data_IF_014082917545
#
_entry.id   IF_014082917545
#
_cell.length_a   1.000
_cell.length_b   1.000
_cell.length_c   1.000
_cell.angle_alpha   90.00
_cell.angle_beta   90.00
_cell.angle_gamma   90.00
#
_symmetry.space_group_name_H-M   'P 1'
#
loop_
_entity.id
_entity.type
_entity.pdbx_description
1 polymer ?
#
# COMPACT_ATOMS: atom_id res chain seq x y z
N UNK A 1 -54.00 13.09 10.34
CA UNK A 1 -53.39 13.85 11.70
C UNK A 1 -52.60 12.56 12.31
N UNK A 2 -51.35 13.20 11.99
CA UNK A 2 -50.17 12.66 12.69
C UNK A 2 -49.37 13.91 13.24
N UNK A 3 -49.56 12.71 14.77
CA UNK A 3 -48.73 13.72 16.03
C UNK A 3 -47.07 13.76 15.41
N UNK A 4 -46.39 14.89 15.16
CA UNK A 4 -44.83 15.15 14.55
C UNK A 4 -44.30 15.55 15.65
N UNK A 5 -44.33 14.81 17.09
CA UNK A 5 -43.18 14.98 17.99
C UNK A 5 -44.20 15.61 19.32
N UNK A 6 -44.70 14.15 20.49
CA UNK A 6 -44.38 14.53 21.93
C UNK A 6 -43.77 15.91 22.39
N UNK A 7 -44.26 16.48 23.07
CA UNK A 7 -43.36 17.26 24.65
C UNK A 7 -42.48 16.35 25.45
N UNK A 8 -41.50 16.74 25.60
CA UNK A 8 -40.55 16.16 26.20
C UNK A 8 -39.25 15.38 25.47
N UNK A 9 -39.18 15.36 23.97
CA UNK A 9 -38.03 15.28 23.00
C UNK A 9 -36.93 16.28 23.32
N UNK A 10 -36.19 15.74 24.16
CA UNK A 10 -34.66 16.14 24.85
C UNK A 10 -34.14 16.46 23.56
N UNK A 11 -33.80 18.08 23.12
CA UNK A 11 -33.24 18.52 22.27
C UNK A 11 -31.59 18.08 22.24
N UNK A 12 -30.93 17.12 21.86
CA UNK A 12 -29.61 17.27 22.25
C UNK A 12 -28.79 18.10 22.54
N UNK A 13 -28.26 18.09 24.04
CA UNK A 13 -28.00 19.44 24.02
C UNK A 13 -26.38 18.94 25.12
N UNK A 14 -25.14 19.74 24.75
CA UNK A 14 -23.71 19.66 24.84
C UNK A 14 -23.43 20.38 25.95
N UNK A 15 -23.33 20.15 27.22
CA UNK A 15 -22.41 20.13 28.30
C UNK A 15 -21.10 20.54 28.41
N UNK A 16 -20.76 22.29 28.30
CA UNK A 16 -19.56 22.54 28.73
C UNK A 16 -19.32 22.74 30.77
N UNK A 17 -18.37 22.94 30.71
CA UNK A 17 -17.85 23.50 31.96
C UNK A 17 -16.31 23.85 31.77
N UNK A 18 -15.92 25.03 32.73
CA UNK A 18 -15.20 25.90 32.59
C UNK A 18 -13.65 25.62 33.86
N UNK A 19 -13.27 25.64 33.83
CA UNK A 19 -12.25 25.15 34.95
C UNK A 19 -10.99 26.11 35.31
N UNK A 20 -10.70 26.57 36.72
CA UNK A 20 -9.46 27.00 36.39
C UNK A 20 -8.37 26.50 37.27
N UNK A 21 -7.18 26.27 37.36
CA UNK A 21 -5.85 25.45 37.88
C UNK A 21 -5.40 25.41 37.29
N UNK A 22 -4.40 24.63 37.65
CA UNK A 22 -2.93 23.77 37.23
C UNK A 22 -3.21 22.13 36.94
N UNK A 23 -3.76 21.80 37.51
CA UNK A 23 -4.02 20.50 37.40
C UNK A 23 -4.49 20.11 36.25
N UNK A 24 -4.45 18.68 35.81
CA UNK A 24 -4.79 18.25 34.72
C UNK A 24 -6.17 17.64 34.81
N UNK A 25 -6.65 17.39 35.80
CA UNK A 25 -8.05 16.45 36.49
C UNK A 25 -8.84 17.39 36.58
N UNK A 26 -10.08 17.90 36.19
CA UNK A 26 -11.17 19.01 36.11
C UNK A 26 -11.85 18.84 37.96
N UNK A 27 -11.82 17.74 38.52
CA UNK A 27 -12.17 17.83 40.11
C UNK A 27 -11.37 18.06 40.75
N UNK A 28 -10.15 18.69 40.04
CA UNK A 28 -8.49 19.28 41.31
C UNK A 28 -8.87 20.71 40.58
N UNK A 29 -9.55 21.16 39.98
CA UNK A 29 -9.27 22.29 39.48
C UNK A 29 -10.70 23.19 39.75
N UNK A 30 -10.71 24.78 40.03
CA UNK A 30 -11.99 25.18 40.27
C UNK A 30 -13.10 25.30 39.44
N UNK A 31 -14.39 24.81 39.28
CA UNK A 31 -15.37 25.20 38.77
C UNK A 31 -15.77 26.67 38.37
N UNK A 32 -15.37 27.30 37.39
CA UNK A 32 -15.71 29.30 36.52
C UNK A 32 -16.98 28.88 36.47
N UNK A 33 -17.56 28.26 35.33
CA UNK A 33 -19.15 28.07 35.02
C UNK A 33 -19.44 27.16 34.03
N UNK A 34 -20.65 26.85 33.92
CA UNK A 34 -21.47 25.83 32.78
C UNK A 34 -22.01 26.68 32.46
N UNK A 35 -22.27 26.19 30.92
CA UNK A 35 -23.10 26.37 29.69
C UNK A 35 -23.28 25.23 29.02
N UNK A 36 -24.80 25.42 28.05
CA UNK A 36 -25.03 24.35 27.42
C UNK A 36 -25.06 24.50 26.02
N UNK A 37 -24.60 23.73 24.89
CA UNK A 37 -24.84 24.23 23.66
C UNK A 37 -26.47 23.64 22.91
N UNK A 38 -27.24 24.02 22.93
CA UNK A 38 -28.15 23.19 22.09
C UNK A 38 -28.31 23.45 20.96
N UNK A 39 -29.24 22.20 20.73
CA UNK A 39 -29.42 21.98 19.02
C UNK A 39 -28.94 21.67 18.30
N UNK A 40 -27.79 20.99 18.26
CA UNK A 40 -26.93 20.12 17.23
C UNK A 40 -27.02 18.98 17.17
N UNK A 41 -27.87 18.81 15.47
CA UNK A 41 -28.44 17.90 15.25
C UNK A 41 -27.97 16.56 15.96
N UNK A 42 -28.20 15.54 15.89
CA UNK A 42 -27.96 13.55 16.28
C UNK A 42 -27.43 13.67 15.34
N UNK A 43 -25.81 13.78 15.20
CA UNK A 43 -24.74 13.19 14.06
C UNK A 43 -24.61 12.04 14.79
N UNK A 44 -23.58 10.49 13.93
CA UNK A 44 -22.69 9.86 14.78
C UNK A 44 -21.67 10.64 15.14
N UNK A 45 -21.01 9.77 16.44
CA UNK A 45 -19.71 10.42 17.58
C UNK A 45 -19.04 10.25 16.33
N UNK A 46 -18.42 11.35 16.53
CA UNK A 46 -17.14 11.84 15.72
C UNK A 46 -16.82 12.77 14.86
N UNK A 47 -18.15 13.36 14.10
CA UNK A 47 -19.01 14.01 12.52
C UNK A 47 -19.16 15.24 13.23
N UNK A 48 -19.20 15.52 14.37
CA UNK A 48 -19.67 17.46 14.76
C UNK A 48 -18.19 17.79 15.48
N UNK A 49 -18.23 18.93 14.44
CA UNK A 49 -16.71 19.67 14.76
C UNK A 49 -17.26 21.06 15.61
N UNK A 50 -16.59 21.00 16.98
CA UNK A 50 -17.24 22.24 18.09
C UNK A 50 -15.75 22.61 17.77
N UNK A 51 -15.48 24.53 17.62
CA UNK A 51 -14.76 25.00 17.74
C UNK A 51 -15.14 25.69 19.13
N UNK A 52 -14.16 25.55 19.85
CA UNK A 52 -14.24 26.78 21.31
C UNK A 52 -12.67 26.93 21.27
N UNK A 53 -13.36 29.16 21.67
CA UNK A 53 -12.72 30.44 21.80
C UNK A 53 -12.84 30.26 23.50
N UNK A 54 -10.99 30.91 23.35
CA UNK A 54 -10.92 31.41 25.00
C UNK A 54 -10.90 32.75 24.52
N UNK A 55 -11.38 33.92 25.08
CA UNK A 55 -10.84 35.32 25.10
C UNK A 55 -10.92 35.78 26.59
N UNK A 56 -9.73 36.39 26.83
CA UNK A 56 -9.23 37.01 28.39
C UNK A 56 -8.97 38.38 28.13
N UNK A 57 -10.38 39.63 28.93
CA UNK A 57 -9.82 40.65 28.47
C UNK A 57 -8.75 41.30 29.35
N UNK A 58 -8.78 42.78 29.08
CA UNK A 58 -6.97 43.16 30.38
C UNK A 58 -8.01 43.25 31.66
N UNK A 59 -9.34 43.03 31.52
CA UNK A 59 -9.93 43.66 32.74
C UNK A 59 -9.88 41.95 33.32
N UNK A 60 -9.65 41.04 33.18
CA UNK A 60 -9.93 39.67 33.80
C UNK A 60 -10.89 39.13 33.78
N UNK A 61 -11.60 39.29 32.99
CA UNK A 61 -12.95 38.97 32.39
C UNK A 61 -12.56 37.79 31.51
N UNK A 62 -12.98 36.16 31.51
CA UNK A 62 -13.13 35.69 30.65
C UNK A 62 -14.39 35.41 30.30
N UNK A 63 -14.02 35.27 27.81
CA UNK A 63 -15.00 35.05 27.36
C UNK A 63 -14.97 33.70 26.77
N UNK A 64 -15.82 32.64 27.10
CA UNK A 64 -15.95 31.28 26.48
C UNK A 64 -17.01 31.24 25.28
N UNK A 65 -16.63 30.63 23.95
CA UNK A 65 -17.47 30.21 23.10
C UNK A 65 -17.00 28.99 22.54
N UNK A 66 -18.15 28.52 22.09
CA UNK A 66 -18.26 27.46 21.84
C UNK A 66 -19.19 27.68 20.34
N UNK A 67 -18.74 26.88 19.17
CA UNK A 67 -19.40 26.66 17.83
C UNK A 67 -19.37 25.93 17.06
N UNK A 68 -20.96 25.43 17.15
CA UNK A 68 -20.39 23.84 15.95
C UNK A 68 -20.51 24.32 14.14
N UNK A 69 -19.27 24.52 13.65
CA UNK A 69 -18.88 24.75 12.50
C UNK A 69 -19.34 24.25 11.45
N UNK A 70 -20.19 23.48 11.55
CA UNK A 70 -21.18 22.42 10.40
C UNK A 70 -22.64 23.20 10.12
N UNK A 71 -23.50 23.93 11.31
CA UNK A 71 -24.38 24.40 11.40
C UNK A 71 -24.62 25.49 11.66
N UNK A 72 -23.30 26.48 12.32
CA UNK A 72 -23.00 27.41 12.48
C UNK A 72 -23.76 28.19 13.71
N UNK A 73 -24.25 27.48 15.24
CA UNK A 73 -24.92 27.50 15.62
C UNK A 73 -24.10 27.98 17.28
N UNK A 74 -23.95 28.82 17.96
CA UNK A 74 -23.40 28.91 18.98
C UNK A 74 -23.41 29.91 20.54
N UNK A 75 -22.68 29.11 20.98
CA UNK A 75 -23.05 29.72 23.18
C UNK A 75 -21.90 30.08 23.43
N UNK A 76 -22.38 31.55 23.97
CA UNK A 76 -21.17 32.05 25.08
C UNK A 76 -21.50 32.11 26.65
N UNK A 77 -20.24 31.92 27.43
CA UNK A 77 -20.58 32.45 28.89
C UNK A 77 -19.43 33.30 29.08
N UNK A 78 -19.70 34.46 29.97
CA UNK A 78 -18.49 35.58 29.73
C UNK A 78 -18.88 35.44 32.11
N UNK A 79 -17.36 34.92 32.10
CA UNK A 79 -16.77 34.81 33.90
C UNK A 79 -16.40 36.31 34.19
N UNK A 80 -17.23 36.30 35.18
CA UNK A 80 -16.28 37.87 35.70
C UNK A 80 -15.78 37.28 36.76
N UNK A 81 -14.63 38.21 37.24
CA UNK A 81 -13.63 37.67 38.20
C UNK A 81 -14.34 38.23 39.76
N UNK A 82 -15.90 38.34 39.82
CA UNK A 82 -16.72 38.99 41.41
C UNK A 82 -16.79 38.29 42.16
N UNK A 83 -16.84 36.70 42.19
CA UNK A 83 -17.09 35.82 43.95
C UNK A 83 -15.74 34.43 44.29
N UNK A 84 -15.30 35.46 45.06
CA UNK A 84 -13.65 34.79 46.07
C UNK A 84 -12.74 34.38 44.72
N UNK A 85 -12.11 35.39 44.69
CA UNK A 85 -10.50 35.24 44.22
C UNK A 85 -9.49 34.47 45.21
N UNK A 86 -8.73 33.46 44.65
CA UNK A 86 -8.11 32.65 45.13
C UNK A 86 -7.52 33.57 45.88
N UNK A 87 -6.64 34.05 47.34
CA UNK A 87 -5.78 33.84 47.86
C UNK A 87 -4.65 33.44 47.47
N UNK A 88 -3.46 34.44 47.77
CA UNK A 88 -1.84 33.77 47.28
C UNK A 88 -1.53 32.47 48.00
N UNK A 89 -1.95 32.42 49.23
CA UNK A 89 -1.95 31.79 50.31
C UNK A 89 -2.80 29.68 49.21
N UNK A 90 -3.94 30.09 49.14
CA UNK A 90 -4.71 28.90 48.43
C UNK A 90 -3.78 28.43 47.02
N UNK A 91 -3.25 29.48 46.37
CA UNK A 91 -2.96 30.07 44.88
C UNK A 91 -1.29 29.08 45.27
N UNK A 92 -0.55 29.43 45.87
CA UNK A 92 0.69 28.69 46.20
C UNK A 92 0.46 26.84 47.07
N UNK A 93 -0.89 26.72 47.88
CA UNK A 93 -0.96 25.55 47.97
C UNK A 93 -1.52 24.80 46.77
N UNK A 94 -2.35 25.37 45.72
CA UNK A 94 -2.84 24.98 44.36
C UNK A 94 -1.61 24.43 43.62
N UNK A 95 -0.53 25.09 43.10
CA UNK A 95 0.76 24.80 42.39
C UNK A 95 1.31 23.81 43.20
N UNK A 96 1.79 24.04 44.59
CA UNK A 96 2.31 23.06 45.09
C UNK A 96 1.43 21.69 45.02
N UNK A 97 0.26 21.36 45.55
CA UNK A 97 -0.10 19.91 45.47
C UNK A 97 -0.61 19.75 44.31
N UNK A 98 -0.24 20.63 42.57
CA UNK A 98 -0.34 20.48 41.56
C UNK A 98 1.45 19.48 41.04
N UNK A 99 2.43 20.74 41.81
CA UNK A 99 3.68 19.82 41.06
C UNK A 99 3.81 18.31 41.83
N UNK A 100 2.95 17.82 43.07
CA UNK A 100 3.48 17.10 43.96
C UNK A 100 2.59 15.97 43.41
N UNK A 101 1.57 16.23 42.55
CA UNK A 101 0.96 14.65 41.74
C UNK A 101 1.25 15.08 40.42
N UNK A 102 2.16 15.71 39.81
CA UNK A 102 2.24 16.26 38.44
C UNK A 102 2.43 14.26 37.90
N UNK A 103 3.21 13.86 38.60
CA UNK A 103 3.73 12.39 37.87
C UNK A 103 2.75 11.25 37.67
N UNK A 104 1.69 11.27 38.60
CA UNK A 104 0.88 10.58 38.88
C UNK A 104 -0.30 10.79 38.18
N UNK A 105 -0.76 12.11 37.73
CA UNK A 105 -1.90 12.97 36.83
C UNK A 105 -1.32 12.79 35.75
N UNK A 106 0.53 12.59 35.30
CA UNK A 106 0.68 12.70 34.22
C UNK A 106 0.56 10.75 33.73
N UNK A 107 0.70 9.89 34.59
CA UNK A 107 0.15 8.40 34.18
C UNK A 107 -1.02 8.22 33.66
N UNK A 108 -1.81 9.36 34.53
CA UNK A 108 -3.45 9.06 34.96
C UNK A 108 -3.87 9.43 33.70
N UNK A 109 -3.41 10.73 32.70
CA UNK A 109 -3.78 11.33 31.60
C UNK A 109 -2.84 10.20 30.21
N UNK A 110 -1.72 9.49 30.43
CA UNK A 110 -1.10 9.10 29.37
C UNK A 110 -2.20 7.76 29.33
N UNK A 111 -2.75 6.75 30.30
CA UNK A 111 -3.98 5.95 30.44
C UNK A 111 -5.27 6.30 29.73
N UNK A 112 -5.79 7.62 29.96
CA UNK A 112 -7.04 7.96 29.51
C UNK A 112 -6.59 8.19 27.82
N UNK A 113 -5.62 8.55 27.55
CA UNK A 113 -5.03 8.55 25.94
C UNK A 113 -4.89 7.68 25.19
N UNK A 114 -3.96 6.54 25.87
CA UNK A 114 -4.23 5.13 25.17
C UNK A 114 -5.82 4.90 25.00
N UNK A 115 -6.66 4.75 25.97
CA UNK A 115 -8.47 4.26 26.09
C UNK A 115 -8.84 4.98 25.24
N UNK A 116 -8.78 6.22 25.27
CA UNK A 116 -9.15 7.38 24.01
C UNK A 116 -8.70 7.16 22.73
N UNK A 117 -7.74 6.60 21.82
CA UNK A 117 -7.28 6.25 21.40
C UNK A 117 -7.96 4.72 20.95
N UNK A 118 -8.09 3.64 21.11
CA UNK A 118 -8.41 2.68 21.11
C UNK A 118 -9.70 2.64 20.81
N UNK A 119 -10.36 3.26 21.71
CA UNK A 119 -12.00 3.49 21.40
C UNK A 119 -12.24 4.50 20.31
N UNK A 120 -11.82 5.87 19.91
CA UNK A 120 -11.39 6.36 18.64
C UNK A 120 -11.36 5.21 17.08
N UNK A 121 -10.64 4.24 17.52
CA UNK A 121 -10.27 3.72 16.74
C UNK A 121 -11.01 2.54 16.17
N UNK A 122 -12.11 2.47 17.14
CA UNK A 122 -12.78 1.05 17.36
C UNK A 122 -14.20 2.06 16.49
N UNK A 123 -14.36 3.01 16.65
CA UNK A 123 -15.74 3.96 16.17
C UNK A 123 -15.81 4.22 14.69
N UNK A 124 -14.04 5.04 14.67
CA UNK A 124 -13.21 4.89 13.05
C UNK A 124 -13.85 3.88 11.93
N UNK A 125 -13.10 2.87 12.97
CA UNK A 125 -13.37 1.59 11.61
C UNK A 125 -14.29 1.00 12.12
N UNK A 126 -15.29 1.06 12.42
CA UNK A 126 -16.84 0.90 12.75
C UNK A 126 -17.80 1.63 11.54
N UNK A 127 -17.57 2.89 11.68
CA UNK A 127 -17.88 3.65 10.76
C UNK A 127 -17.57 3.05 8.90
N UNK A 128 -16.34 3.41 8.68
CA UNK A 128 -15.43 2.92 7.42
C UNK A 128 -16.21 1.32 7.03
N UNK A 129 -16.32 0.37 7.51
CA UNK A 129 -16.66 -0.69 7.47
C UNK A 129 -18.56 -0.86 7.16
N UNK A 130 -18.66 0.26 7.45
CA UNK A 130 -20.85 0.01 7.46
C UNK A 130 -21.25 1.04 6.58
N UNK A 131 -20.12 1.95 6.11
CA UNK A 131 -20.38 2.83 4.75
C UNK A 131 -20.39 1.63 3.21
N UNK A 132 -21.29 1.58 3.03
CA UNK A 132 -21.69 0.91 1.58
C UNK A 132 -20.76 1.49 0.32
N UNK A 133 -20.37 2.70 0.45
CA UNK A 133 -19.75 3.40 -0.77
C UNK A 133 -18.41 3.19 -1.03
N UNK A 134 -17.46 3.21 0.53
CA UNK A 134 -16.09 3.25 0.51
C UNK A 134 -15.48 1.76 0.31
N UNK A 135 -14.83 1.63 1.70
CA UNK A 135 -13.64 0.02 1.54
C UNK A 135 -14.88 -1.05 2.01
N UNK A 136 -16.03 -1.39 1.86
CA UNK A 136 -16.90 -2.35 2.31
C UNK A 136 -17.57 -2.78 0.65
N UNK A 137 -16.91 -1.89 -0.25
CA UNK A 137 -17.49 -2.36 -1.91
C UNK A 137 -16.42 -3.21 -2.25
N UNK A 138 -15.05 -3.25 -1.74
CA UNK A 138 -13.86 -3.50 -2.57
C UNK A 138 -13.79 -5.00 -1.47
N UNK A 139 -14.40 -5.77 -0.58
CA UNK A 139 -14.37 -6.91 0.61
C UNK A 139 -15.37 -7.80 0.25
N UNK A 140 -15.05 -8.93 0.45
CA UNK A 140 -15.99 -10.09 0.38
C UNK A 140 -16.79 -9.81 1.78
N UNK A 141 -18.03 -10.88 1.89
CA UNK A 141 -18.90 -11.03 3.09
C UNK A 141 -18.17 -11.53 4.01
N UNK A 142 -17.08 -12.55 4.00
CA UNK A 142 -16.30 -12.93 5.19
C UNK A 142 -15.62 -12.34 4.98
N UNK A 143 -14.36 -11.51 5.17
CA UNK A 143 -13.84 -10.63 5.74
C UNK A 143 -14.21 -9.50 5.99
N UNK A 144 -15.58 -8.58 5.70
CA UNK A 144 -16.25 -7.93 6.82
C UNK A 144 -16.33 -8.33 8.07
N UNK A 145 -17.31 -9.77 7.91
CA UNK A 145 -17.29 -10.70 9.23
C UNK A 145 -16.14 -10.74 10.26
N UNK A 146 -14.94 -10.86 9.64
CA UNK A 146 -13.80 -10.76 10.50
C UNK A 146 -13.55 -9.76 11.09
N UNK A 147 -13.61 -8.12 10.55
CA UNK A 147 -13.25 -7.05 10.92
C UNK A 147 -14.13 -6.66 11.88
N UNK A 148 -15.60 -7.41 11.48
CA UNK A 148 -16.56 -6.57 12.52
C UNK A 148 -16.98 -7.34 14.01
N UNK A 149 -16.20 -8.54 13.86
CA UNK A 149 -16.15 -9.31 15.20
C UNK A 149 -15.12 -8.62 15.83
N UNK A 150 -13.79 -8.46 14.94
CA UNK A 150 -12.43 -8.00 16.27
C UNK A 150 -13.10 -6.41 16.53
N UNK A 151 -13.47 -5.84 15.93
CA UNK A 151 -14.37 -4.62 16.34
C UNK A 151 -15.36 -4.60 17.52
N UNK A 152 -16.35 -5.25 17.28
CA UNK A 152 -17.18 -5.77 18.64
C UNK A 152 -16.46 -6.92 19.49
N UNK A 153 -14.94 -7.23 19.69
CA UNK A 153 -14.48 -7.85 21.07
C UNK A 153 -13.86 -6.91 21.06
N UNK A 154 -13.30 -5.88 20.49
CA UNK A 154 -12.28 -4.97 21.34
C UNK A 154 -13.22 -3.42 22.29
N UNK A 155 -15.07 -3.63 21.62
CA UNK A 155 -15.81 -2.66 22.08
C UNK A 155 -16.77 -3.02 23.80
N UNK A 156 -16.33 -4.60 23.67
CA UNK A 156 -16.91 -5.44 24.36
C UNK A 156 -16.04 -5.61 25.83
N UNK A 157 -14.42 -5.32 25.18
CA UNK A 157 -13.35 -5.53 26.49
C UNK A 157 -13.02 -4.16 26.64
N UNK A 158 -12.73 -2.73 25.56
CA UNK A 158 -12.94 -1.75 26.81
C UNK A 158 -14.10 -1.40 28.04
N UNK A 159 -15.62 -1.87 27.23
CA UNK A 159 -16.12 -1.94 28.60
C UNK A 159 -16.22 -2.98 30.12
N UNK A 160 -15.50 -3.87 29.66
CA UNK A 160 -15.10 -4.32 30.68
C UNK A 160 -13.67 -4.03 31.61
N UNK A 161 -13.27 -3.59 30.59
CA UNK A 161 -12.12 -3.35 31.60
C UNK A 161 -11.46 -1.70 31.64
N UNK A 162 -12.53 -0.93 32.50
CA UNK A 162 -12.39 0.04 32.69
C UNK A 162 -10.87 0.76 32.99
N UNK A 163 -10.34 -0.03 34.08
CA UNK A 163 -9.37 -0.16 35.12
C UNK A 163 -7.94 -0.32 34.39
N UNK A 164 -8.49 -0.78 33.23
CA UNK A 164 -6.67 -1.24 32.44
C UNK A 164 -5.72 -0.31 32.35
N UNK A 165 -4.36 -0.62 32.63
CA UNK A 165 -3.28 0.18 32.33
C UNK A 165 -3.41 0.34 31.44
N UNK A 166 -2.45 1.45 30.84
CA UNK A 166 -1.75 2.01 29.46
C UNK A 166 -1.24 1.17 28.79
N UNK A 167 -0.64 0.42 28.97
CA UNK A 167 0.15 -0.94 28.23
C UNK A 167 -1.09 -1.94 27.66
N UNK A 168 -1.85 -2.32 28.70
CA UNK A 168 -3.41 -2.97 28.06
C UNK A 168 -3.91 -2.61 26.86
N UNK A 169 -4.03 -0.97 27.17
CA UNK A 169 -5.49 -0.53 25.93
C UNK A 169 -4.07 -0.46 24.85
N UNK A 170 -3.01 -0.15 24.79
CA UNK A 170 -1.86 0.13 23.36
C UNK A 170 -2.03 -1.33 22.64
N UNK A 171 -2.05 -2.59 23.65
CA UNK A 171 -1.59 -4.07 22.94
C UNK A 171 -3.32 -3.99 22.58
N UNK A 172 -3.96 -3.80 23.08
CA UNK A 172 -5.61 -4.31 22.59
C UNK A 172 -5.35 -3.38 21.13
N UNK A 173 -5.23 -2.41 21.23
CA UNK A 173 -5.41 -1.41 20.02
C UNK A 173 -4.44 -2.05 18.84
N UNK A 174 -3.19 -1.91 19.49
CA UNK A 174 -2.06 -3.25 18.18
C UNK A 174 -2.41 -4.36 17.85
N UNK A 175 -3.15 -5.34 18.57
CA UNK A 175 -4.31 -6.34 18.39
C UNK A 175 -5.53 -6.39 16.98
N UNK A 176 -5.91 -5.34 17.64
CA UNK A 176 -7.06 -4.86 16.50
C UNK A 176 -6.74 -3.85 15.47
N UNK A 177 -5.55 -3.62 15.25
CA UNK A 177 -4.69 -3.07 14.26
C UNK A 177 -4.38 -3.83 13.12
N UNK A 178 -3.53 -5.02 13.75
CA UNK A 178 -3.28 -6.05 13.28
C UNK A 178 -4.31 -6.79 12.49
N UNK A 179 -5.63 -7.03 13.05
CA UNK A 179 -6.13 -8.21 12.60
C UNK A 179 -7.34 -7.07 11.34
N UNK A 180 -7.50 -6.15 11.66
CA UNK A 180 -8.04 -5.28 10.66
C UNK A 180 -6.80 -5.17 9.33
N UNK A 181 -5.54 -4.50 9.08
CA UNK A 181 -4.53 -5.17 8.35
C UNK A 181 -4.92 -5.98 8.00
N UNK A 182 -4.12 -7.18 8.52
CA UNK A 182 -3.66 -8.68 8.01
C UNK A 182 -5.11 -8.79 7.09
N UNK A 183 -6.14 -8.66 7.37
CA UNK A 183 -7.45 -8.81 6.48
C UNK A 183 -7.66 -7.91 5.35
N UNK A 184 -7.17 -6.97 5.37
CA UNK A 184 -7.48 -6.13 4.09
C UNK A 184 -6.52 -6.41 3.22
N UNK A 185 -4.94 -6.44 3.70
CA UNK A 185 -4.20 -7.00 2.93
C UNK A 185 -4.45 -8.62 2.32
N UNK A 186 -4.92 -9.43 3.02
CA UNK A 186 -5.24 -10.62 2.15
C UNK A 186 -6.38 -10.31 1.35
N UNK A 187 -7.23 -9.68 1.24
CA UNK A 187 -8.66 -9.46 0.75
C UNK A 187 -7.72 -8.86 -0.49
N UNK A 188 -6.71 -7.72 -0.36
CA UNK A 188 -6.26 -6.82 -1.81
C UNK A 188 -5.18 -8.31 -2.26
N UNK A 189 -4.37 -9.06 -1.63
CA UNK A 189 -3.27 -10.01 -2.54
C UNK A 189 -4.47 -11.06 -2.95
N UNK A 190 -5.83 -11.22 -2.44
CA UNK A 190 -6.57 -12.45 -2.97
C UNK A 190 -7.11 -11.86 -4.81
N UNK A 191 -7.32 -10.24 -4.94
CA UNK A 191 -7.38 -9.96 -5.92
C UNK A 191 -6.21 -9.92 -6.95
N UNK A 192 -5.12 -9.47 -6.22
CA UNK A 192 -3.88 -9.59 -7.35
C UNK A 192 -3.13 -11.31 -7.68
N UNK A 193 -3.61 -12.49 -7.52
CA UNK A 193 -3.52 -13.73 -8.01
C UNK A 193 -4.09 -13.72 -9.94
N UNK A 194 -4.64 -12.39 -10.45
CA UNK A 194 -4.99 -11.99 -11.67
C UNK A 194 -3.51 -12.00 -11.86
N UNK A 195 -2.55 -11.56 -11.32
CA UNK A 195 -1.08 -11.19 -11.92
C UNK A 195 -0.25 -12.28 -12.70
N UNK A 196 -0.52 -13.27 -11.00
CA UNK A 196 0.22 -14.45 -11.41
C UNK A 196 -0.44 -15.53 -12.78
N UNK A 197 -1.43 -15.61 -12.71
CA UNK A 197 -2.88 -15.85 -13.67
C UNK A 197 -1.82 -15.91 -15.35
N UNK A 198 -2.28 -14.41 -15.39
CA UNK A 198 -1.11 -14.09 -16.72
C UNK A 198 -0.16 -14.26 -16.64
N UNK A 199 1.21 -13.96 -15.78
CA UNK A 199 2.68 -14.53 -15.74
C UNK A 199 2.59 -15.81 -16.25
N UNK A 200 1.77 -16.70 -15.94
CA UNK A 200 1.83 -18.01 -16.19
C UNK A 200 1.48 -18.34 -17.42
N UNK A 201 0.25 -17.63 -18.31
CA UNK A 201 0.09 -18.17 -19.50
C UNK A 201 0.82 -17.41 -19.92
N UNK A 202 1.66 -16.34 -20.38
CA UNK A 202 2.51 -15.90 -21.03
C UNK A 202 3.30 -16.69 -21.07
N UNK A 203 4.05 -17.49 -20.40
CA UNK A 203 5.35 -18.36 -20.30
C UNK A 203 5.09 -19.78 -20.79
N UNK A 204 3.57 -20.49 -20.44
CA UNK A 204 3.38 -21.75 -20.86
C UNK A 204 3.47 -21.88 -22.45
N UNK A 205 3.64 -21.36 -23.38
CA UNK A 205 3.92 -21.72 -24.65
C UNK A 205 5.04 -22.36 -24.63
N UNK A 206 5.97 -21.30 -24.25
CA UNK A 206 7.57 -21.76 -24.32
C UNK A 206 7.75 -22.93 -23.80
N UNK A 207 7.47 -22.69 -22.43
CA UNK A 207 7.84 -24.44 -21.50
C UNK A 207 7.19 -25.27 -22.59
N UNK A 208 6.05 -25.08 -22.88
CA UNK A 208 5.33 -26.74 -23.51
C UNK A 208 6.06 -26.71 -24.83
N UNK A 209 6.21 -25.83 -25.50
CA UNK A 209 7.15 -25.99 -26.63
C UNK A 209 8.49 -26.50 -26.45
N UNK A 210 9.29 -26.38 -25.72
CA UNK A 210 11.07 -26.49 -25.11
C UNK A 210 10.66 -28.20 -24.84
N UNK A 211 9.72 -28.32 -23.92
CA UNK A 211 9.35 -30.12 -23.54
C UNK A 211 8.86 -30.64 -24.83
N UNK A 212 7.97 -30.49 -25.66
CA UNK A 212 7.30 -30.92 -26.75
C UNK A 212 8.70 -31.32 -27.67
N UNK A 213 9.00 -30.65 -28.18
CA UNK A 213 10.27 -30.54 -28.65
C UNK A 213 11.81 -30.86 -28.83
N UNK A 214 11.50 -31.17 -26.92
CA UNK A 214 13.46 -31.69 -26.22
C UNK A 214 14.19 -30.80 -26.75
N UNK A 215 14.16 -29.86 -27.11
CA UNK A 215 15.20 -28.78 -27.73
C UNK A 215 14.81 -26.79 -27.49
N UNK A 216 15.59 -26.69 -26.73
CA UNK A 216 15.81 -24.82 -26.86
C UNK A 216 15.66 -24.14 -27.95
N UNK A 217 15.99 -24.51 -28.84
CA UNK A 217 15.92 -23.77 -30.01
C UNK A 217 16.62 -22.57 -29.94
N UNK A 218 15.98 -21.41 -31.04
CA UNK A 218 16.57 -20.00 -30.50
C UNK A 218 16.79 -19.46 -29.37
N UNK A 219 16.03 -19.90 -28.59
CA UNK A 219 15.64 -19.12 -26.62
C UNK A 219 17.08 -19.14 -26.38
N UNK A 220 16.88 -17.80 -26.05
CA UNK A 220 18.18 -17.11 -24.95
C UNK A 220 18.27 -17.66 -23.62
N UNK A 221 19.08 -18.04 -23.03
CA UNK A 221 18.93 -18.62 -21.12
C UNK A 221 19.33 -17.33 -19.85
N UNK A 222 19.79 -16.10 -20.99
CA UNK A 222 20.16 -14.89 -19.94
C UNK A 222 19.27 -13.83 -19.47
N UNK A 223 17.91 -13.73 -19.94
CA UNK A 223 17.05 -12.96 -19.73
C UNK A 223 16.65 -13.43 -17.99
N UNK A 224 16.61 -14.98 -18.34
CA UNK A 224 15.91 -16.13 -16.78
C UNK A 224 17.30 -16.17 -15.91
N UNK A 225 18.30 -15.84 -16.31
CA UNK A 225 19.77 -16.10 -15.40
C UNK A 225 19.16 -14.59 -14.35
N UNK A 226 19.26 -13.35 -15.77
CA UNK A 226 19.42 -11.98 -14.83
C UNK A 226 17.97 -12.06 -14.02
N UNK A 227 16.58 -12.42 -14.19
CA UNK A 227 15.28 -12.52 -13.36
C UNK A 227 16.00 -13.48 -12.23
N UNK A 228 16.55 -14.77 -12.24
CA UNK A 228 16.94 -15.44 -11.27
C UNK A 228 17.45 -14.59 -10.10
N UNK A 229 18.13 -14.30 -10.55
CA UNK A 229 19.20 -13.38 -9.82
C UNK A 229 18.60 -12.40 -9.28
N UNK A 230 17.52 -10.94 -9.92
CA UNK A 230 17.00 -10.06 -9.63
C UNK A 230 16.05 -10.28 -8.56
N UNK A 231 15.02 -11.80 -8.86
CA UNK A 231 14.38 -12.78 -7.54
C UNK A 231 14.63 -12.59 -6.24
N UNK A 232 15.90 -13.22 -6.63
CA UNK A 232 17.18 -13.89 -5.81
C UNK A 232 17.15 -12.65 -4.11
N UNK A 233 17.47 -11.24 -5.23
CA UNK A 233 18.16 -10.13 -4.11
C UNK A 233 16.82 -9.66 -3.59
N UNK A 234 15.67 -9.52 -4.78
CA UNK A 234 14.22 -9.03 -3.74
C UNK A 234 13.75 -9.89 -2.70
N UNK A 235 13.75 -11.81 -2.95
CA UNK A 235 13.85 -12.38 -1.70
C UNK A 235 14.59 -12.02 -0.56
N UNK A 236 16.14 -11.66 -0.53
CA UNK A 236 16.65 -11.34 0.34
C UNK A 236 16.07 -10.05 1.12
N UNK A 237 15.95 -8.74 0.43
CA UNK A 237 15.63 -7.71 0.95
C UNK A 237 14.23 -7.98 1.46
N UNK A 238 13.55 -8.66 1.04
CA UNK A 238 11.97 -8.76 2.12
C UNK A 238 12.19 -9.80 3.00
N UNK A 239 13.37 -10.53 3.50
CA UNK A 239 13.41 -11.26 4.68
C UNK A 239 13.58 -10.66 5.77
N UNK A 240 12.76 -10.90 7.04
CA UNK A 240 12.92 -9.97 8.41
C UNK A 240 14.25 -9.85 8.88
N UNK A 241 15.13 -10.30 8.89
CA UNK A 241 16.34 -10.19 8.99
C UNK A 241 17.49 -9.20 8.35
N UNK A 242 16.67 -8.39 7.20
CA UNK A 242 17.18 -7.59 6.47
C UNK A 242 16.37 -6.53 6.12
N UNK A 243 14.81 -6.59 6.02
CA UNK A 243 13.79 -5.55 6.13
C UNK A 243 12.84 -5.82 6.75
N UNK A 244 12.27 -5.69 8.12
CA UNK A 244 11.31 -6.01 8.67
C UNK A 244 9.87 -5.71 8.27
N UNK A 245 8.96 -6.63 8.58
CA UNK A 245 7.50 -6.65 7.69
C UNK A 245 7.46 -6.58 6.39
N UNK A 246 8.29 -6.69 5.80
CA UNK A 246 8.38 -6.96 3.98
C UNK A 246 8.40 -7.87 3.48
N UNK A 247 7.29 -8.91 4.20
CA UNK A 247 7.08 -10.39 3.83
C UNK A 247 6.62 -10.94 2.06
N UNK A 248 5.60 -9.80 1.82
CA UNK A 248 5.15 -9.56 0.93
C UNK A 248 6.12 -9.88 -0.18
N UNK A 249 7.13 -8.62 -0.24
CA UNK A 249 7.87 -8.62 -1.21
C UNK A 249 9.45 -10.09 -1.37
N UNK A 250 9.22 -10.71 -0.02
CA UNK A 250 9.71 -12.10 -0.36
C UNK A 250 9.10 -13.45 -0.91
N UNK A 251 7.44 -13.55 -0.29
CA UNK A 251 7.22 -13.72 -0.59
C UNK A 251 6.67 -14.50 -2.37
N UNK A 252 6.40 -13.20 -2.89
CA UNK A 252 6.07 -12.89 -4.27
C UNK A 252 7.30 -13.51 -5.51
N UNK A 253 8.55 -12.77 -5.01
CA UNK A 253 10.05 -12.95 -5.48
C UNK A 253 10.20 -14.08 -4.89
N UNK A 254 10.16 -15.00 -4.41
CA UNK A 254 10.33 -16.46 -3.84
C UNK A 254 9.91 -17.19 -4.90
N UNK A 255 8.41 -16.65 -5.34
CA UNK A 255 7.51 -17.53 -6.64
C UNK A 255 7.80 -17.34 -7.41
N UNK A 256 8.64 -16.43 -8.08
CA UNK A 256 9.75 -15.69 -9.07
C UNK A 256 10.77 -16.49 -9.00
N UNK A 257 11.95 -17.04 -8.19
CA UNK A 257 12.53 -17.63 -8.16
C UNK A 257 12.38 -19.34 -8.38
N UNK A 258 11.15 -19.57 -7.97
CA UNK A 258 10.94 -21.14 -8.23
C UNK A 258 10.49 -21.19 -9.88
N UNK A 259 9.71 -20.06 -10.61
CA UNK A 259 9.41 -20.47 -11.53
C UNK A 259 10.66 -20.29 -12.40
N UNK A 260 11.54 -19.27 -12.49
CA UNK A 260 12.82 -19.38 -13.40
C UNK A 260 13.89 -20.24 -13.26
N UNK A 261 13.67 -20.71 -12.13
CA UNK A 261 14.29 -22.00 -11.44
C UNK A 261 13.93 -23.07 -12.53
N UNK A 262 12.85 -23.47 -12.60
CA UNK A 262 11.92 -24.39 -13.04
C UNK A 262 12.44 -24.43 -14.99
N UNK A 263 12.56 -23.16 -15.02
CA UNK A 263 12.90 -22.61 -16.53
C UNK A 263 14.24 -23.36 -16.99
N UNK A 264 15.23 -22.57 -15.89
CA UNK A 264 16.41 -22.95 -16.20
C UNK A 264 17.41 -24.24 -15.82
N UNK A 265 16.35 -25.18 -14.92
CA UNK A 265 16.60 -26.96 -14.81
C UNK A 265 15.74 -27.67 -16.21
N UNK A 266 14.99 -27.26 -16.98
CA UNK A 266 14.32 -27.31 -18.37
C UNK A 266 15.34 -27.39 -19.49
N UNK A 267 15.74 -26.01 -19.03
CA UNK A 267 16.63 -24.97 -19.89
C UNK A 267 18.00 -26.05 -20.30
N UNK A 268 18.47 -26.32 -19.07
CA UNK A 268 20.00 -27.29 -18.60
C UNK A 268 19.41 -28.29 -18.97
N UNK A 269 18.12 -29.10 -18.91
CA UNK A 269 18.17 -30.42 -19.64
C UNK A 269 18.27 -30.64 -21.41
N UNK A 270 17.68 -29.71 -21.95
CA UNK A 270 17.06 -29.87 -23.61
C UNK A 270 18.43 -29.02 -24.37
N UNK A 271 19.35 -27.92 -23.39
CA UNK A 271 20.46 -27.44 -24.07
C UNK A 271 21.85 -28.28 -24.57
N UNK A 272 22.14 -27.54 -25.64
CA UNK A 272 23.46 -28.20 -26.19
C UNK A 272 24.16 -28.21 -25.40
N UNK A 273 25.52 -29.45 -25.19
CA UNK A 273 26.57 -29.45 -24.32
C UNK A 273 27.42 -28.42 -23.75
N UNK A 274 27.33 -27.34 -24.85
CA UNK A 274 28.64 -26.72 -25.05
C UNK A 274 27.96 -25.35 -24.16
N UNK A 275 26.18 -25.16 -24.80
CA UNK A 275 25.42 -23.94 -23.73
C UNK A 275 25.33 -24.15 -22.84
N UNK A 276 24.89 -25.41 -22.53
CA UNK A 276 24.52 -26.10 -21.26
C UNK A 276 26.03 -25.66 -19.96
N UNK A 277 27.61 -25.97 -20.29
CA UNK A 277 28.07 -25.82 -19.32
C UNK A 277 28.57 -24.31 -19.24
N UNK A 278 28.17 -23.47 -20.31
CA UNK A 278 28.22 -21.69 -19.61
C UNK A 278 27.35 -21.57 -18.94
N UNK A 279 26.31 -22.11 -18.89
CA UNK A 279 24.79 -21.29 -18.57
C UNK A 279 25.16 -21.58 -17.00
N UNK A 280 25.76 -22.91 -16.54
CA UNK A 280 25.88 -24.07 -15.57
C UNK A 280 26.94 -23.12 -14.61
N UNK A 281 27.82 -22.86 -15.44
CA UNK A 281 29.03 -22.02 -14.53
C UNK A 281 28.52 -20.40 -14.24
N UNK A 282 27.64 -19.63 -14.91
CA UNK A 282 26.84 -18.68 -14.67
C UNK A 282 26.22 -18.38 -13.35
N UNK A 283 25.35 -19.77 -13.62
CA UNK A 283 24.59 -20.39 -12.44
C UNK A 283 25.09 -20.19 -10.59
N UNK A 284 26.10 -21.26 -11.13
CA UNK A 284 27.26 -20.95 -10.16
C UNK A 284 28.36 -20.08 -9.53
N UNK A 285 28.25 -18.96 -10.65
CA UNK A 285 28.64 -17.54 -10.07
C UNK A 285 27.81 -16.78 -9.40
N UNK A 286 26.22 -17.04 -9.98
CA UNK A 286 25.27 -16.39 -9.18
C UNK A 286 25.48 -16.72 -8.13
N UNK A 287 25.23 -18.21 -7.78
CA UNK A 287 24.60 -18.63 -6.57
C UNK A 287 25.67 -18.47 -5.40
N UNK A 288 27.12 -18.30 -6.03
CA UNK A 288 28.23 -17.89 -5.33
C UNK A 288 28.72 -16.62 -5.03
N UNK A 289 27.92 -15.47 -5.38
CA UNK A 289 27.84 -14.46 -5.42
C UNK A 289 26.87 -13.77 -4.88
N UNK A 290 25.49 -14.46 -4.75
CA UNK A 290 24.75 -14.32 -3.50
C UNK A 290 24.81 -14.97 -2.46
N UNK A 291 25.62 -16.09 -2.39
CA UNK A 291 25.68 -16.61 -0.93
C UNK A 291 26.88 -15.72 -0.42
N UNK A 292 27.52 -15.32 -1.01
CA UNK A 292 29.03 -14.59 -0.73
C UNK A 292 28.50 -12.97 -0.09
N UNK A 293 26.87 -12.54 -1.02
CA UNK A 293 26.65 -11.17 -0.86
C UNK A 293 26.04 -11.62 1.13
N UNK A 294 25.04 -12.41 0.83
CA UNK A 294 24.23 -13.06 2.21
C UNK A 294 25.07 -13.03 3.11
N UNK A 295 26.27 -13.78 3.30
CA UNK A 295 27.43 -13.88 4.13
C UNK A 295 28.17 -12.45 4.57
N UNK A 296 28.29 -11.99 3.77
CA UNK A 296 28.97 -10.57 4.03
C UNK A 296 28.29 -9.69 5.14
N UNK A 297 26.51 -9.42 4.27
CA UNK A 297 25.88 -8.69 4.64
C UNK A 297 25.42 -9.27 6.52
N UNK A 298 25.26 -10.32 6.66
CA UNK A 298 25.05 -11.06 8.05
C UNK A 298 25.79 -10.73 9.06
N UNK A 299 27.08 -10.53 8.38
CA UNK A 299 28.67 -10.79 9.06
C UNK A 299 28.81 -9.35 9.25
N UNK A 300 29.34 -8.77 8.38
CA UNK A 300 29.91 -7.02 8.92
C UNK A 300 28.67 -6.05 8.83
N UNK A 301 27.29 -6.54 8.84
CA UNK A 301 26.50 -5.25 9.36
C UNK A 301 25.54 -5.82 10.39
N UNK A 302 25.14 -5.28 11.81
CA UNK A 302 24.53 -6.10 12.90
C UNK A 302 22.81 -4.73 12.56
N UNK A 303 22.82 -3.81 11.98
CA UNK A 303 21.17 -3.35 12.27
C UNK A 303 21.02 -3.60 10.74
N UNK A 304 19.44 -3.85 10.69
CA UNK A 304 18.50 -4.29 9.79
C UNK A 304 18.45 -2.74 8.60
N UNK A 305 18.75 -1.56 9.31
CA UNK A 305 18.75 -0.65 8.79
C UNK A 305 20.30 -0.23 7.76
N UNK A 306 21.29 -0.45 7.85
CA UNK A 306 22.30 -1.04 7.16
C UNK A 306 22.04 -1.98 6.18
N UNK A 307 21.80 -3.22 6.90
CA UNK A 307 21.62 -4.17 5.87
C UNK A 307 20.36 -3.89 4.86
N UNK A 308 19.22 -3.29 4.97
CA UNK A 308 18.40 -3.11 4.40
C UNK A 308 19.08 -1.80 2.91
N UNK A 309 19.72 -0.76 3.31
CA UNK A 309 19.95 -0.22 2.79
C UNK A 309 21.42 -0.78 1.83
N UNK A 310 21.98 -1.50 2.17
CA UNK A 310 23.15 -1.88 0.62
C UNK A 310 22.34 -3.12 0.07
N UNK A 311 21.48 -3.72 0.55
CA UNK A 311 20.96 -4.81 -0.30
C UNK A 311 19.80 -4.33 -1.18
N UNK A 312 19.42 -3.52 -0.64
CA UNK A 312 18.08 -2.28 -1.46
C UNK A 312 18.90 -1.86 -2.35
N UNK A 313 20.13 -1.18 -2.23
CA UNK A 313 20.77 -0.23 -3.09
C UNK A 313 21.25 -1.15 -4.57
N UNK A 314 21.47 -2.54 -4.41
CA UNK A 314 22.19 -3.41 -5.12
C UNK A 314 20.91 -3.94 -5.65
N UNK A 315 19.40 -4.31 -5.13
CA UNK A 315 19.16 -4.66 -6.13
C UNK A 315 17.87 -3.39 -6.64
N UNK A 316 17.67 -2.12 -6.55
CA UNK A 316 17.71 -1.58 -7.28
C UNK A 316 18.37 -0.44 -8.28
N UNK A 317 19.61 -1.19 -8.59
CA UNK A 317 20.69 -1.24 -9.56
C UNK A 317 20.24 -2.65 -10.56
N UNK A 318 19.97 -3.65 -9.91
CA UNK A 318 19.89 -5.03 -10.33
C UNK A 318 18.27 -4.77 -11.84
N UNK A 319 17.41 -4.10 -10.83
CA UNK A 319 16.10 -3.86 -11.46
C UNK A 319 16.03 -2.92 -12.40
N UNK A 320 17.38 -1.86 -11.95
CA UNK A 320 17.00 -0.63 -12.99
C UNK A 320 18.04 -0.87 -14.53
N UNK A 321 18.84 -2.10 -14.68
CA UNK A 321 19.38 -2.73 -15.47
C UNK A 321 18.66 -3.41 -16.46
N UNK A 322 17.53 -3.82 -15.90
CA UNK A 322 16.65 -4.71 -16.03
C UNK A 322 15.49 -3.75 -17.45
N UNK A 323 15.93 -2.67 -17.23
CA UNK A 323 15.18 -1.59 -17.84
C UNK A 323 15.53 -1.18 -19.12
N UNK A 324 16.93 -1.82 -19.52
CA UNK A 324 17.41 -1.88 -20.93
C UNK A 324 16.62 -2.22 -21.73
N UNK A 325 16.14 -3.53 -21.53
CA UNK A 325 15.62 -4.50 -22.53
C UNK A 325 14.32 -3.69 -22.86
N UNK A 326 12.69 -2.96 -22.08
CA UNK A 326 11.21 -2.46 -22.65
C UNK A 326 12.34 -1.05 -23.13
N UNK A 327 13.59 -0.24 -22.70
CA UNK A 327 13.62 0.66 -23.67
C UNK A 327 14.56 0.64 -25.10
N UNK A 328 15.03 -0.86 -24.85
CA UNK A 328 15.17 -1.28 -26.62
C UNK A 328 14.51 -0.99 -27.30
N UNK A 329 12.96 -2.00 -27.00
CA UNK A 329 11.88 -2.29 -27.69
C UNK A 329 11.61 -1.23 -28.04
N UNK A 330 11.37 0.32 -26.98
CA UNK A 330 10.84 1.29 -27.22
C UNK A 330 11.24 2.17 -28.34
N UNK A 331 13.20 2.02 -28.48
CA UNK A 331 13.86 2.70 -29.82
C UNK A 331 13.37 1.75 -30.70
N UNK A 332 13.11 0.59 -31.03
CA UNK A 332 12.89 -0.40 -32.15
C UNK A 332 11.84 0.12 -32.71
N UNK A 333 10.52 0.60 -31.77
CA UNK A 333 9.39 1.44 -31.99
C UNK A 333 9.27 2.46 -33.01
N UNK A 334 10.17 3.56 -32.28
CA UNK A 334 10.40 4.57 -32.93
C UNK A 334 11.23 4.33 -33.72
N UNK A 335 12.02 3.82 -33.76
CA UNK A 335 12.87 3.96 -35.27
C UNK A 335 12.15 3.05 -36.57
N UNK A 336 11.55 1.92 -36.22
CA UNK A 336 10.44 1.07 -37.33
C UNK A 336 9.03 1.79 -37.29
N UNK A 337 8.59 2.93 -36.55
CA UNK A 337 7.03 2.77 -36.55
C UNK A 337 6.22 2.07 -36.42
N UNK A 338 6.76 0.86 -35.79
CA UNK A 338 5.76 0.00 -35.73
C UNK A 338 5.69 -0.82 -34.71
N UNK A 339 4.74 -1.42 -34.12
CA UNK A 339 4.73 -1.90 -32.43
C UNK A 339 4.72 -3.78 -32.46
N UNK A 340 4.72 -4.36 -34.03
CA UNK A 340 4.93 -5.79 -34.14
C UNK A 340 5.49 -5.75 -33.17
N UNK A 341 6.74 -5.91 -32.46
CA UNK A 341 7.82 -6.71 -31.41
C UNK A 341 7.32 -6.30 -29.99
N UNK A 342 6.22 -5.18 -29.71
CA UNK A 342 5.66 -4.27 -28.08
C UNK A 342 4.65 -5.27 -28.02
N UNK A 343 3.74 -6.38 -27.48
CA UNK A 343 2.91 -6.72 -27.32
C UNK A 343 2.07 -6.10 -26.14
N UNK A 344 0.80 -5.06 -26.98
CA UNK A 344 -0.10 -4.70 -25.96
C UNK A 344 -0.01 -5.15 -24.57
N UNK A 345 -0.76 -6.47 -24.62
CA UNK A 345 -1.18 -6.82 -23.22
C UNK A 345 -0.07 -6.98 -22.09
N UNK A 346 1.46 -7.16 -22.46
CA UNK A 346 2.93 -7.39 -22.02
C UNK A 346 3.03 -6.19 -21.44
N UNK A 347 2.93 -4.71 -21.84
CA UNK A 347 3.09 -3.38 -21.82
C UNK A 347 1.73 -3.06 -20.82
N UNK A 348 0.75 -3.39 -20.50
CA UNK A 348 -0.44 -3.28 -19.76
C UNK A 348 -0.22 -3.50 -18.60
N UNK A 349 0.76 -5.49 -18.80
CA UNK A 349 0.75 -5.86 -16.98
C UNK A 349 1.78 -5.59 -16.97
N UNK A 350 3.08 -4.47 -17.77
CA UNK A 350 4.72 -4.09 -16.96
C UNK A 350 3.86 -2.91 -16.19
N UNK A 351 3.16 -1.99 -16.54
CA UNK A 351 2.55 -0.70 -16.46
C UNK A 351 1.33 -1.12 -15.09
N UNK A 352 0.86 -2.37 -14.55
CA UNK A 352 -0.09 -2.44 -13.65
C UNK A 352 0.88 -2.68 -12.50
N UNK A 353 1.47 -3.51 -13.05
CA UNK A 353 2.83 -4.30 -11.94
C UNK A 353 3.62 -3.18 -10.89
N UNK A 354 4.23 -2.40 -12.24
CA UNK A 354 4.78 -1.65 -11.26
C UNK A 354 4.20 -0.71 -10.77
N UNK A 355 2.75 0.09 -11.54
CA UNK A 355 1.53 1.01 -10.56
C UNK A 355 1.76 0.23 -8.98
N UNK A 356 0.86 -1.06 -8.91
CA UNK A 356 0.68 -1.88 -7.88
C UNK A 356 1.51 -2.00 -6.71
N UNK A 357 3.40 -1.97 -6.80
CA UNK A 357 4.17 -2.15 -6.00
C UNK A 357 4.85 -0.40 -5.61
N UNK A 358 4.51 0.42 -6.74
CA UNK A 358 4.78 1.59 -6.54
C UNK A 358 3.96 2.28 -5.03
N UNK A 359 2.36 1.88 -5.78
CA UNK A 359 1.50 2.06 -4.40
C UNK A 359 2.00 1.70 -3.33
N UNK A 360 2.01 0.13 -3.11
CA UNK A 360 1.88 -0.77 -2.24
C UNK A 360 3.58 -0.33 -1.44
N UNK A 361 4.64 0.34 -1.79
CA UNK A 361 6.02 1.23 -1.21
C UNK A 361 5.70 2.40 -0.44
N UNK A 362 4.44 3.35 -1.21
CA UNK A 362 3.78 4.30 -0.44
C UNK A 362 3.02 4.42 0.93
N UNK A 363 2.30 2.99 1.35
CA UNK A 363 1.88 2.76 3.04
C UNK A 363 2.70 2.25 4.03
N UNK A 364 4.11 1.99 3.76
CA UNK A 364 4.79 2.29 4.80
C UNK A 364 6.35 3.09 4.37
N UNK A 365 5.84 3.56 3.20
CA UNK A 365 7.22 4.31 2.66
C UNK A 365 8.33 3.55 2.05
N UNK A 366 8.61 2.72 1.95
CA UNK A 366 9.77 2.29 1.32
C UNK A 366 10.43 2.32 0.12
N UNK A 367 11.13 3.62 0.14
CA UNK A 367 11.80 4.12 -0.96
C UNK A 367 12.42 2.60 -2.41
N UNK A 368 13.52 1.87 -1.10
CA UNK A 368 13.95 0.84 -2.44
C UNK A 368 13.00 0.32 -3.04
N UNK A 369 11.44 0.16 -2.86
CA UNK A 369 10.68 -0.36 -3.28
C UNK A 369 9.91 0.71 -4.52
N UNK A 370 9.73 1.78 -4.15
CA UNK A 370 8.93 3.00 -4.58
C UNK A 370 9.78 3.35 -5.78
N UNK A 371 10.91 3.64 -5.78
CA UNK A 371 11.40 4.30 -7.13
C UNK A 371 11.72 3.48 -8.27
N UNK A 372 12.30 2.23 -8.07
CA UNK A 372 12.24 1.35 -9.50
C UNK A 372 10.98 1.03 -9.84
N UNK A 373 9.92 0.97 -8.87
CA UNK A 373 8.57 0.55 -9.80
C UNK A 373 7.94 1.95 -10.28
N UNK A 374 8.00 3.00 -9.58
CA UNK A 374 8.03 4.43 -10.28
C UNK A 374 8.54 4.48 -11.39
N UNK A 375 9.93 4.05 -11.94
CA UNK A 375 10.82 4.40 -13.03
C UNK A 375 9.81 3.61 -14.10
N UNK A 376 9.13 2.05 -13.96
CA UNK A 376 8.46 0.82 -14.45
C UNK A 376 7.43 1.38 -15.15
N UNK A 377 6.71 2.21 -14.10
CA UNK A 377 5.83 2.68 -14.55
C UNK A 377 5.51 3.71 -15.53
N UNK A 378 6.13 4.61 -15.19
CA UNK A 378 6.41 5.18 -16.09
C UNK A 378 6.57 5.29 -17.57
N UNK A 379 8.10 3.85 -17.21
CA UNK A 379 8.28 3.01 -18.69
C UNK A 379 7.18 2.41 -19.52
N UNK A 380 6.43 1.58 -18.18
CA UNK A 380 4.69 1.38 -18.95
C UNK A 380 4.26 1.80 -19.70
N UNK A 381 4.11 3.42 -18.32
CA UNK A 381 2.86 4.28 -19.57
C UNK A 381 2.90 4.84 -20.78
N UNK A 382 4.75 5.10 -21.20
CA UNK A 382 5.51 5.15 -22.27
C UNK A 382 5.49 4.18 -23.38
N UNK A 383 5.61 2.88 -23.17
CA UNK A 383 5.19 2.46 -23.95
C UNK A 383 3.92 1.77 -24.41
N UNK A 384 2.73 2.11 -23.52
CA UNK A 384 1.07 2.59 -23.96
C UNK A 384 1.16 3.19 -24.97
N UNK A 385 1.71 4.75 -24.45
CA UNK A 385 1.90 5.51 -25.40
C UNK A 385 1.82 5.32 -26.94
N UNK A 386 3.27 4.65 -27.16
CA UNK A 386 3.87 4.42 -28.08
C UNK A 386 3.02 3.53 -29.39
N UNK A 387 2.47 2.62 -28.21
CA UNK A 387 1.64 1.20 -28.83
C UNK A 387 0.06 2.41 -29.33
N UNK A 388 -0.36 2.66 -28.80
CA UNK A 388 -1.48 3.68 -29.02
C UNK A 388 -0.97 4.63 -30.48
N UNK A 389 0.02 5.22 -30.53
CA UNK A 389 0.37 6.26 -31.35
C UNK A 389 0.38 5.44 -32.68
N UNK A 390 1.41 4.09 -32.66
CA UNK A 390 1.98 3.47 -33.88
C UNK A 390 0.91 2.34 -34.59
N UNK A 391 0.21 1.72 -33.61
CA UNK A 391 -0.79 0.67 -33.70
C UNK A 391 -0.99 1.11 -35.59
N UNK A 392 -2.07 2.00 -35.69
CA UNK A 392 -2.38 2.51 -36.74
C UNK A 392 -1.51 1.55 -38.07
N UNK A 393 -0.32 2.60 -37.84
CA UNK A 393 0.87 2.43 -38.89
C UNK A 393 1.32 0.69 -39.02
N UNK A 394 1.69 0.23 -37.95
CA UNK A 394 1.41 -1.05 -37.84
C UNK A 394 0.68 -1.99 -38.83
N UNK A 395 -0.57 -1.58 -38.87
CA UNK A 395 -1.72 -2.39 -39.18
C UNK A 395 -1.79 -2.12 -40.80
N UNK A 396 -1.61 -1.15 -41.34
CA UNK A 396 -0.90 -0.56 -42.94
C UNK A 396 0.14 -1.32 -43.26
N UNK A 397 1.11 -1.50 -42.29
CA UNK A 397 2.49 -1.89 -43.06
C UNK A 397 2.12 -3.75 -43.11
N UNK A 398 1.67 -4.07 -42.14
CA UNK A 398 1.12 -5.71 -42.01
C UNK A 398 0.72 -5.76 -43.35
N UNK A 399 -0.37 -4.72 -43.77
CA UNK A 399 -1.77 -5.54 -44.72
C UNK A 399 -0.73 -5.19 -46.21
N UNK A 400 -0.13 -4.21 -46.45
CA UNK A 400 0.73 -4.20 -47.51
C UNK A 400 2.26 -5.19 -47.44
N UNK A 401 2.93 -5.73 -46.66
CA UNK A 401 3.60 -6.71 -46.55
C UNK A 401 2.91 -8.27 -47.12
N UNK A 402 1.55 -8.14 -46.71
CA UNK A 402 0.55 -9.50 -46.88
C UNK A 402 0.35 -9.51 -48.79
N UNK A 403 -0.42 -8.09 -49.19
CA UNK A 403 -0.91 -7.95 -50.11
C UNK A 403 0.86 -8.07 -51.15
N UNK A 404 1.71 -7.76 -50.93
CA UNK A 404 3.18 -7.94 -51.67
C UNK A 404 3.56 -9.52 -51.55
N UNK A 405 3.10 -10.26 -50.62
CA UNK A 405 3.79 -11.63 -50.69
C UNK A 405 2.55 -12.33 -51.38
N UNK A 406 1.22 -12.16 -51.44
CA UNK A 406 0.18 -12.65 -52.19
C UNK A 406 0.61 -12.56 -53.85
N UNK A 407 0.80 -10.87 -54.19
CA UNK A 407 1.19 -10.65 -55.63
C UNK A 407 2.29 -11.76 -55.66
N UNK A 408 4.18 -12.00 -54.96
CA UNK A 408 4.78 -12.77 -55.21
C UNK A 408 4.36 -14.12 -55.67
N UNK A 409 3.50 -14.34 -54.61
CA UNK A 409 2.91 -15.94 -54.68
C UNK A 409 2.38 -16.25 -56.16
N UNK A 410 1.43 -14.99 -56.26
CA UNK A 410 0.36 -15.30 -57.97
C UNK A 410 1.66 -14.91 -58.90
N UNK A 411 2.47 -13.90 -59.07
CA UNK A 411 3.92 -14.40 -60.15
C UNK A 411 4.30 -15.49 -60.37
N UNK A 412 4.54 -16.16 -59.08
CA UNK A 412 5.41 -17.52 -59.38
C UNK A 412 4.89 -18.41 -59.82
N UNK A 413 3.12 -18.65 -59.30
CA UNK A 413 2.55 -19.31 -59.98
C UNK A 413 2.13 -19.41 -61.58
N UNK A 414 2.29 -18.10 -61.56
CA UNK A 414 1.99 -17.50 -63.36
C UNK A 414 3.43 -18.17 -64.07
N UNK A 415 4.19 -18.02 -63.73
CA UNK A 415 5.48 -18.23 -64.35
C UNK A 415 5.68 -19.36 -64.39
N UNK A 416 5.87 -20.45 -63.34
CA UNK A 416 5.81 -21.99 -63.43
C UNK A 416 4.41 -22.28 -64.90
N UNK A 417 3.58 -21.80 -64.72
CA UNK A 417 2.36 -22.29 -65.61
C UNK A 417 2.92 -21.96 -66.94
N UNK A 418 3.36 -20.64 -66.91
CA UNK A 418 4.02 -20.30 -68.24
C UNK A 418 5.29 -21.09 -69.09
N UNK A 419 6.16 -21.93 -68.46
CA UNK A 419 7.20 -22.03 -68.41
C UNK A 419 6.85 -23.53 -68.77
N UNK A 420 5.77 -24.12 -68.04
CA UNK A 420 5.62 -25.88 -68.36
C UNK A 420 4.34 -26.11 -69.41
N UNK A 421 4.23 -24.61 -70.06
CA UNK A 421 3.47 -24.48 -71.30
C UNK A 421 4.49 -24.77 -72.72
N UNK A 422 5.54 -24.65 -72.15
CA UNK A 422 6.90 -24.48 -73.52
C UNK A 422 7.46 -25.76 -73.71
N UNK A 423 7.40 -26.71 -72.43
CA UNK A 423 7.81 -27.79 -72.58
C UNK A 423 7.21 -29.05 -72.71
N UNK A 424 5.79 -28.61 -73.47
CA UNK A 424 5.11 -29.24 -73.76
C UNK A 424 4.92 -29.30 -75.22
N UNK A 425 5.46 -28.18 -76.61
CA UNK A 425 5.38 -28.17 -77.75
C UNK A 425 6.24 -28.65 -78.48
#
# INVERSE_FOLDING_TARGET
MTELISRNTAIPTKRYQVYEGESSQPKDCRLLGTFDLSGIPLAPSGTAQINVTFEVDPNGILNVKAEDTAFGKQEKITITSKKGQLSLIEIERMVWEAEDYAEDEKKLKEKIDAHNALVNYIYYRKIQINDKTKLPAKLEAHEKKKIKNAIKEALEWVDDNHSAEKEEFDEKLKELRAVCSQTLTAAFQKKHHFSHIVFVNCVRPTFYTIWKKRSVEQYSPVPYLASLFNCGLWVLYGMPFVQPNNLLVATTNGAGVVIEAVYLVIFLLYCDPRKRIRVALVLLVEVIAFGGLVLLVLTLTHTTQKRSAIVGAISVAANILMYASPLSVMKLVITTKSVEYMPFLLSLFCFSNGLCWCLYALFPFDPFVAVPNGIGALLGVLQLILYATFYKSTKRMLAARKEKEEMNLAVMDSSIMHNGNVDNA
#
